data_IF_311363665702
#
_entry.id   IF_311363665702
#
_cell.length_a   1.000
_cell.length_b   1.000
_cell.length_c   1.000
_cell.angle_alpha   90.00
_cell.angle_beta   90.00
_cell.angle_gamma   90.00
#
_symmetry.space_group_name_H-M   'P 1'
#
loop_
_entity.id
_entity.type
_entity.pdbx_description
1 polymer ?
#
# COMPACT_ATOMS: atom_id res chain seq x y z
N UNK A 1 15.25 7.51 0.92
CA UNK A 1 15.23 7.57 -0.52
C UNK A 1 14.50 8.27 -1.26
N UNK A 2 14.74 8.39 -2.74
CA UNK A 2 13.71 9.23 -3.14
C UNK A 2 13.10 8.24 -4.26
N UNK A 3 12.02 8.14 -4.34
CA UNK A 3 10.89 6.85 -5.47
C UNK A 3 10.15 8.20 -6.80
N UNK A 4 10.54 8.23 -7.96
CA UNK A 4 9.98 8.56 -8.84
C UNK A 4 8.32 8.00 -9.06
N UNK A 5 7.71 8.76 -9.53
CA UNK A 5 5.90 8.41 -9.53
C UNK A 5 5.53 9.42 -10.10
N UNK A 6 4.54 8.84 -10.74
CA UNK A 6 3.50 9.44 -11.45
C UNK A 6 1.88 9.59 -10.62
N UNK A 7 0.65 10.71 -10.83
CA UNK A 7 0.14 10.23 -10.29
C UNK A 7 -1.12 9.93 -11.10
N UNK A 8 -1.54 8.84 -10.99
CA UNK A 8 -2.33 7.70 -12.03
C UNK A 8 -3.76 7.68 -11.03
N UNK A 9 -5.07 7.81 -12.31
CA UNK A 9 -6.56 7.32 -11.96
C UNK A 9 -7.07 6.56 -13.06
N UNK A 10 -7.22 4.83 -12.70
CA UNK A 10 -7.57 4.03 -13.88
C UNK A 10 -9.20 3.13 -13.27
N UNK A 11 -9.32 2.99 -14.04
CA UNK A 11 -10.18 1.75 -13.86
C UNK A 11 -9.35 0.21 -14.35
N UNK A 12 -9.58 -0.29 -13.53
CA UNK A 12 -9.27 -2.07 -13.57
C UNK A 12 -10.38 -3.13 -13.65
N UNK A 13 -10.27 -3.96 -14.35
CA UNK A 13 -11.65 -4.63 -15.19
C UNK A 13 -11.01 -6.12 -14.48
N UNK A 14 -11.15 -6.67 -12.87
CA UNK A 14 -10.65 -8.08 -12.45
C UNK A 14 -11.31 -9.21 -13.62
N UNK A 15 -11.19 -10.23 -13.04
CA UNK A 15 -11.36 -11.42 -14.16
C UNK A 15 -12.94 -11.75 -13.72
N UNK A 16 -13.22 -11.26 -12.18
CA UNK A 16 -14.49 -11.69 -11.87
C UNK A 16 -15.77 -10.96 -12.51
N UNK A 17 -15.24 -10.03 -13.76
CA UNK A 17 -16.23 -9.03 -14.49
C UNK A 17 -16.66 -7.31 -13.64
N UNK A 18 -16.06 -7.52 -11.83
CA UNK A 18 -16.21 -6.33 -11.55
C UNK A 18 -15.53 -5.29 -12.50
N UNK A 19 -15.65 -3.95 -11.59
CA UNK A 19 -15.32 -3.01 -12.05
C UNK A 19 -14.21 -1.90 -10.73
N UNK A 20 -13.07 -1.58 -10.73
CA UNK A 20 -12.39 -1.31 -9.82
C UNK A 20 -11.49 -0.02 -10.44
N UNK A 21 -12.15 1.41 -9.24
CA UNK A 21 -11.06 2.52 -9.82
C UNK A 21 -10.17 2.75 -8.67
N UNK A 22 -9.21 2.31 -9.42
CA UNK A 22 -7.57 2.60 -8.78
C UNK A 22 -6.87 4.27 -9.08
N UNK A 23 -6.52 4.90 -7.75
CA UNK A 23 -5.61 6.05 -7.61
C UNK A 23 -4.92 6.00 -6.99
N UNK A 24 -3.68 7.34 -7.13
CA UNK A 24 -2.46 7.59 -6.62
C UNK A 24 -1.61 7.36 -7.04
N UNK A 25 -0.46 6.89 -6.53
CA UNK A 25 1.09 6.86 -7.55
C UNK A 25 1.51 5.58 -8.26
N UNK A 26 1.73 5.57 -9.39
CA UNK A 26 2.27 4.45 -9.98
C UNK A 26 3.77 4.81 -10.10
N UNK A 27 4.69 3.99 -9.62
CA UNK A 27 6.18 3.82 -9.38
C UNK A 27 6.44 3.78 -11.19
N UNK A 28 7.82 4.92 -11.58
CA UNK A 28 8.29 4.95 -12.90
C UNK A 28 9.96 4.99 -12.67
N UNK A 29 10.68 4.68 -13.62
CA UNK A 29 11.40 4.83 -13.94
C UNK A 29 12.79 6.02 -14.54
N UNK A 30 13.54 6.14 -14.79
CA UNK A 30 14.00 7.54 -14.99
C UNK A 30 13.59 8.29 -16.43
N UNK A 31 13.01 7.30 -17.30
CA UNK A 31 12.55 7.42 -18.48
C UNK A 31 10.93 7.87 -18.52
N UNK A 32 10.80 7.94 -17.59
CA UNK A 32 9.25 7.73 -16.84
C UNK A 32 8.12 6.32 -17.15
N UNK A 33 8.62 5.45 -17.24
CA UNK A 33 8.53 4.10 -18.11
C UNK A 33 7.48 3.67 -16.87
N UNK A 34 6.22 3.33 -16.99
CA UNK A 34 5.73 2.62 -15.58
C UNK A 34 6.45 1.19 -14.87
N UNK A 35 6.88 1.02 -14.06
CA UNK A 35 7.26 -0.26 -13.45
C UNK A 35 6.30 -1.15 -13.09
N UNK A 36 6.35 -2.41 -13.95
CA UNK A 36 5.48 -3.58 -13.00
C UNK A 36 6.31 -3.60 -11.99
N UNK A 37 5.65 -4.98 -10.65
CA UNK A 37 5.80 -5.76 -9.67
C UNK A 37 7.60 -6.41 -9.75
N UNK A 38 7.27 -6.92 -10.47
CA UNK A 38 8.37 -7.74 -10.80
C UNK A 38 10.04 -7.23 -11.28
N UNK A 39 9.80 -5.57 -11.66
CA UNK A 39 10.68 -4.86 -12.19
C UNK A 39 11.22 -3.69 -11.29
N UNK A 40 10.36 -3.93 -9.94
CA UNK A 40 10.48 -3.21 -8.86
C UNK A 40 12.48 -4.21 -7.92
N UNK A 41 13.24 -2.56 -8.42
CA UNK A 41 14.57 -2.75 -7.09
C UNK A 41 14.29 -3.53 -6.04
N UNK A 42 15.55 -4.28 -5.69
CA UNK A 42 15.62 -4.73 -4.24
C UNK A 42 15.81 -3.73 -3.12
N UNK A 43 15.10 -3.95 -2.10
CA UNK A 43 14.53 -2.94 -1.07
C UNK A 43 13.02 -2.56 -1.35
N UNK A 44 12.61 -2.49 -2.56
CA UNK A 44 11.39 -1.88 -2.46
C UNK A 44 10.05 -2.88 -2.94
N UNK A 45 9.22 -2.98 -2.47
CA UNK A 45 7.93 -3.51 -2.98
C UNK A 45 6.46 -3.59 -2.70
N UNK A 46 5.85 -3.49 -3.70
CA UNK A 46 4.38 -2.71 -4.02
C UNK A 46 3.74 -4.29 -3.27
N UNK A 47 2.45 -3.86 -2.74
CA UNK A 47 1.55 -4.88 -2.28
C UNK A 47 0.03 -4.45 -1.65
N UNK A 48 -0.88 -4.93 -1.23
CA UNK A 48 -2.37 -4.66 -0.26
C UNK A 48 -2.32 -4.94 0.91
N UNK A 49 -2.92 -3.98 1.67
CA UNK A 49 -2.67 -4.06 2.98
C UNK A 49 -4.16 -5.22 3.32
N UNK A 50 -3.42 -6.82 3.58
CA UNK A 50 -4.43 -7.11 4.03
C UNK A 50 -5.56 -7.11 4.96
N UNK A 51 -7.01 -7.30 4.87
CA UNK A 51 -8.02 -7.49 5.99
C UNK A 51 -8.41 -5.66 6.10
N UNK A 52 -7.56 -4.66 4.89
CA UNK A 52 -8.12 -3.10 5.11
C UNK A 52 -9.67 -3.12 5.02
N UNK A 53 -10.18 -3.95 4.19
CA UNK A 53 -11.63 -3.93 3.58
C UNK A 53 -12.23 -4.15 5.33
N UNK A 54 -11.72 -4.61 6.01
CA UNK A 54 -13.15 -4.88 7.37
C UNK A 54 -12.25 -3.62 8.37
N UNK A 55 -11.76 -2.59 8.18
CA UNK A 55 -11.80 -1.36 8.70
C UNK A 55 -11.66 -0.58 7.99
N UNK A 56 -13.18 0.12 7.61
CA UNK A 56 -13.96 1.03 6.92
C UNK A 56 -13.76 2.43 7.25
N UNK A 57 -13.62 2.24 8.87
CA UNK A 57 -13.67 3.56 9.52
C UNK A 57 -12.01 4.46 9.52
N UNK A 58 -11.05 3.26 9.39
CA UNK A 58 -9.45 3.29 9.15
C UNK A 58 -9.35 3.72 7.54
N UNK A 59 -10.13 2.93 6.49
CA UNK A 59 -10.20 3.40 5.28
C UNK A 59 -10.54 4.98 5.18
N UNK A 60 -11.54 5.28 5.64
CA UNK A 60 -11.96 6.71 5.10
C UNK A 60 -11.25 7.76 5.77
N UNK A 61 -10.16 7.60 6.50
CA UNK A 61 -9.34 8.29 7.29
C UNK A 61 -8.77 9.10 6.45
N UNK A 62 -8.24 10.40 6.16
CA UNK A 62 -7.44 11.09 5.52
C UNK A 62 -5.97 10.38 5.39
N UNK A 63 -5.25 9.63 6.42
CA UNK A 63 -3.85 8.93 6.68
C UNK A 63 -4.28 7.83 6.06
N UNK A 64 -5.12 7.83 5.13
CA UNK A 64 -5.38 6.36 4.37
C UNK A 64 -4.91 7.05 2.78
N UNK A 65 -4.74 8.22 2.69
CA UNK A 65 -4.85 8.69 1.76
C UNK A 65 -3.52 8.60 1.07
N UNK A 66 -2.99 8.33 -0.77
CA UNK A 66 -2.04 8.08 -1.15
C UNK A 66 -0.72 9.01 -1.01
N UNK A 67 0.40 8.42 -0.74
CA UNK A 67 1.32 9.33 0.13
C UNK A 67 1.18 9.41 1.51
N UNK A 68 -0.02 9.07 2.31
CA UNK A 68 0.10 8.93 3.61
C UNK A 68 1.54 8.00 4.24
N UNK A 69 2.07 8.39 4.53
CA UNK A 69 2.98 7.18 5.73
C UNK A 69 2.18 6.28 6.73
N UNK A 70 2.51 5.16 6.91
CA UNK A 70 2.35 3.88 7.74
C UNK A 70 3.10 3.07 8.43
N UNK A 71 2.83 3.02 9.42
CA UNK A 71 3.38 2.09 10.59
C UNK A 71 3.28 0.75 10.40
N UNK A 72 4.39 0.27 10.53
CA UNK A 72 4.60 -1.08 10.87
C UNK A 72 4.79 -2.00 12.16
N UNK A 73 4.01 -2.42 12.84
CA UNK A 73 4.45 -3.09 14.47
C UNK A 73 3.98 -4.45 14.36
N UNK A 74 5.32 -5.55 15.07
CA UNK A 74 5.37 -6.61 14.94
C UNK A 74 4.92 -7.35 16.08
N UNK A 75 3.65 -7.65 15.73
CA UNK A 75 2.98 -8.91 16.87
C UNK A 75 3.10 -10.27 17.03
N UNK A 76 4.35 -10.55 17.86
CA UNK A 76 5.20 -12.02 17.90
C UNK A 76 3.94 -12.89 18.85
N UNK A 77 2.87 -12.16 19.59
CA UNK A 77 2.15 -12.68 20.51
C UNK A 77 0.70 -12.88 19.46
N UNK A 78 0.84 -12.90 18.30
CA UNK A 78 -0.50 -12.84 17.33
C UNK A 78 -0.86 -14.06 17.29
N UNK A 79 -2.03 -15.07 17.59
CA UNK A 79 -1.94 -16.23 18.19
C UNK A 79 -2.56 -17.05 16.70
N UNK A 80 -2.36 -16.06 15.66
CA UNK A 80 -3.13 -17.16 14.12
C UNK A 80 -1.34 -17.03 13.57
N UNK A 81 -0.26 -15.76 13.50
CA UNK A 81 0.66 -15.74 12.58
C UNK A 81 1.71 -15.09 13.76
N UNK A 82 3.13 -15.60 14.16
CA UNK A 82 3.80 -14.98 15.25
C UNK A 82 4.45 -14.09 14.46
N UNK A 83 4.54 -14.38 12.77
CA UNK A 83 5.08 -13.11 12.59
C UNK A 83 4.69 -12.17 12.06
N UNK A 84 3.28 -12.13 12.07
CA UNK A 84 2.17 -10.62 11.71
C UNK A 84 2.70 -9.31 11.83
N UNK A 85 3.09 -8.54 10.83
CA UNK A 85 3.40 -7.64 10.70
C UNK A 85 1.84 -6.56 10.53
N UNK A 86 1.46 -6.21 11.81
CA UNK A 86 0.33 -5.11 11.49
C UNK A 86 0.63 -3.42 10.76
N UNK A 87 -0.30 -3.19 10.37
CA UNK A 87 -0.05 -1.74 9.27
C UNK A 87 -1.01 -0.86 9.97
N UNK A 88 -0.61 0.12 10.55
CA UNK A 88 -1.24 1.53 11.32
C UNK A 88 -1.36 2.93 10.60
N UNK A 89 -2.18 3.24 10.52
CA UNK A 89 -2.46 4.50 9.89
C UNK A 89 -1.06 5.28 10.98
N UNK A 90 -0.95 6.89 10.50
CA UNK A 90 0.48 7.35 11.37
C UNK A 90 -0.32 7.89 12.96
N UNK A 91 -1.34 7.88 13.11
CA UNK A 91 -1.76 7.98 14.39
C UNK A 91 -2.56 6.70 15.32
N UNK A 92 -1.79 5.86 14.67
CA UNK A 92 -1.88 4.24 15.52
C UNK A 92 -3.03 3.19 15.24
N UNK A 93 -4.07 3.84 14.65
CA UNK A 93 -5.36 2.97 13.95
C UNK A 93 -4.73 1.70 13.26
N UNK A 94 -5.19 1.19 13.55
CA UNK A 94 -5.09 -0.16 13.30
C UNK A 94 -6.09 -0.23 11.88
N UNK A 95 -5.06 -0.54 10.39
CA UNK A 95 -5.46 -0.59 9.39
C UNK A 95 -5.44 -1.87 8.23
N UNK A 96 -4.76 -2.63 8.79
CA UNK A 96 -4.36 -4.07 8.93
C UNK A 96 -3.44 -4.86 8.79
N UNK A 97 -3.21 -5.60 7.77
CA UNK A 97 -1.64 -6.42 7.82
C UNK A 97 -1.04 -5.92 6.22
N UNK A 98 0.51 -6.78 6.75
CA UNK A 98 1.12 -6.70 5.82
C UNK A 98 0.60 -8.38 4.90
N UNK A 99 1.10 -9.03 3.51
CA UNK A 99 0.27 -10.02 3.57
C UNK A 99 1.46 -11.07 3.88
N UNK A 100 1.44 -12.34 4.37
CA UNK A 100 2.02 -13.49 4.73
C UNK A 100 3.06 -13.56 4.20
N UNK A 101 2.81 -13.66 2.78
CA UNK A 101 3.88 -14.15 2.24
C UNK A 101 5.30 -12.81 1.93
N UNK A 102 4.74 -11.91 2.22
CA UNK A 102 6.00 -10.96 2.13
C UNK A 102 6.33 -10.36 3.56
N UNK A 103 5.32 -10.82 4.65
CA UNK A 103 6.39 -10.69 6.19
C UNK A 103 8.08 -10.39 7.26
N UNK A 104 8.23 -11.70 6.49
CA UNK A 104 9.11 -11.93 7.05
C UNK A 104 10.71 -11.10 5.89
N UNK A 105 10.31 -11.01 4.93
CA UNK A 105 11.10 -10.00 4.44
C UNK A 105 11.14 -8.50 4.41
N UNK A 106 10.37 -8.03 5.19
CA UNK A 106 10.14 -7.02 5.39
C UNK A 106 10.12 -6.01 6.77
N UNK A 107 10.58 -7.06 8.01
CA UNK A 107 11.02 -6.87 9.13
C UNK A 107 11.63 -5.52 9.05
N UNK A 108 10.97 -4.36 9.78
CA UNK A 108 12.01 -2.99 10.05
C UNK A 108 11.88 -2.61 8.39
N UNK A 109 11.14 -2.65 7.48
CA UNK A 109 10.81 -1.30 6.65
C UNK A 109 10.21 -0.51 6.93
N UNK A 110 10.21 0.51 6.45
CA UNK A 110 9.06 1.65 6.08
C UNK A 110 8.04 1.57 4.92
N UNK A 111 6.92 2.07 5.53
CA UNK A 111 5.51 1.84 4.54
C UNK A 111 5.04 3.42 4.33
N UNK A 112 4.29 2.98 2.87
CA UNK A 112 3.37 4.34 3.01
C UNK A 112 2.31 3.74 1.88
N UNK A 113 1.02 4.58 1.64
CA UNK A 113 -0.16 4.06 0.74
C UNK A 113 0.42 4.78 -0.41
N UNK A 114 0.12 3.90 -1.48
CA UNK A 114 0.75 4.20 -2.37
C UNK A 114 -0.48 4.27 -3.41
N UNK A 115 -1.86 3.42 -3.51
CA UNK A 115 -2.63 3.79 -4.03
C UNK A 115 -3.67 3.38 -3.53
N UNK A 116 -5.28 4.10 -3.48
CA UNK A 116 -6.27 3.65 -3.08
C UNK A 116 -7.42 3.17 -4.08
N UNK A 117 -8.31 1.90 -3.56
CA UNK A 117 -8.84 1.67 -4.76
C UNK A 117 -10.48 1.51 -4.42
N UNK A 118 -11.36 1.94 -5.10
CA UNK A 118 -13.15 1.92 -4.90
C UNK A 118 -13.61 1.36 -5.73
N UNK A 119 -14.59 0.96 -5.57
CA UNK A 119 -15.84 0.24 -6.71
C UNK A 119 -15.52 1.59 -8.08
N UNK A 120 -15.95 2.88 -7.23
CA UNK A 120 -15.98 3.89 -8.61
C UNK A 120 -15.40 5.35 -7.47
N UNK A 121 -14.88 6.36 -8.29
CA UNK A 121 -14.29 7.51 -7.65
C UNK A 121 -15.12 8.00 -7.07
N UNK A 122 -16.52 8.16 -6.66
CA UNK A 122 -17.48 8.72 -5.80
C UNK A 122 -17.74 7.49 -4.59
N UNK A 123 -17.31 6.32 -4.43
CA UNK A 123 -17.28 5.54 -3.54
C UNK A 123 -16.08 5.25 -2.55
N UNK A 124 -16.95 5.13 -1.07
CA UNK A 124 -15.70 5.10 -0.16
C UNK A 124 -14.35 4.33 -0.78
N UNK A 125 -13.36 4.38 -0.24
CA UNK A 125 -12.26 3.28 -0.36
C UNK A 125 -12.93 1.95 0.26
N UNK A 126 -12.05 1.13 -0.34
CA UNK A 126 -12.40 -0.49 0.14
C UNK A 126 -11.09 -1.06 0.12
N UNK A 127 -10.24 -0.62 -0.30
CA UNK A 127 -8.43 -0.73 -0.11
C UNK A 127 -7.50 -0.28 -0.48
N UNK A 128 -6.40 -0.39 -0.11
CA UNK A 128 -5.10 0.22 -0.49
C UNK A 128 -3.77 -0.99 -1.12
N UNK A 129 -2.86 -0.20 -2.13
CA UNK A 129 -1.61 -0.82 -1.70
C UNK A 129 -1.16 0.16 -0.96
N UNK A 130 -0.10 -0.36 -0.39
CA UNK A 130 1.38 -0.17 0.23
C UNK A 130 2.45 0.08 -1.09
N UNK A 131 3.25 0.69 -0.23
CA UNK A 131 5.32 0.71 -0.97
C UNK A 131 5.45 0.24 0.67
N UNK A 132 6.26 -0.97 0.49
CA UNK A 132 7.14 -1.43 1.25
C UNK A 132 8.46 -0.68 1.22
N UNK A 133 9.18 -0.02 1.51
CA UNK A 133 11.16 0.16 1.52
C UNK A 133 12.04 -0.14 2.52
N UNK A 134 13.55 -0.65 2.08
CA UNK A 134 14.14 -0.54 3.08
C UNK A 134 14.18 0.55 3.88
N UNK A 135 14.51 1.77 3.50
CA UNK A 135 14.23 3.01 3.93
C UNK A 135 13.42 3.56 4.27
N UNK A 136 13.32 5.06 5.05
CA UNK A 136 12.42 5.70 4.68
C UNK A 136 12.61 6.56 3.29
N UNK A 137 11.23 6.48 2.49
CA UNK A 137 10.56 6.87 1.02
C UNK A 137 9.89 8.35 0.93
N UNK A 138 10.88 9.04 -0.14
CA UNK A 138 10.04 10.47 0.14
C UNK A 138 9.93 9.80 -1.99
N UNK A 139 8.29 10.24 -2.22
CA UNK A 139 7.80 9.98 -3.81
C UNK A 139 7.78 11.45 -4.34
N UNK A 140 8.62 11.40 -5.15
CA UNK A 140 8.63 12.28 -6.09
C UNK A 140 7.70 12.17 -7.92
N UNK A 141 6.78 13.34 -7.52
CA UNK A 141 6.13 13.18 -8.29
C UNK A 141 6.71 14.03 -9.69
N UNK A 142 6.55 13.62 -10.88
CA UNK A 142 7.38 13.58 -12.39
C UNK A 142 6.29 14.40 -12.69
#
# INVERSE_FOLDING_TARGET
MIVEVERQEQYWYPDDGGEVWVAGFQLVDADGRFLSRGELPDGLKVTHVAGAFHRPEALASDLAAPGCALTLRAEPENPHDPSALAVDLADGTPLGYVPREFTLDVVGWSALVLRERRRSPRDPRDGVTMLLSREPVELRVR
#
